data_IF_399289035839
#
_entry.id   IF_399289035839
#
_cell.length_a   1.000
_cell.length_b   1.000
_cell.length_c   1.000
_cell.angle_alpha   90.00
_cell.angle_beta   90.00
_cell.angle_gamma   90.00
#
_symmetry.space_group_name_H-M   'P 1'
#
loop_
_entity.id
_entity.type
_entity.pdbx_description
1 polymer ?
#
# COMPACT_ATOMS: atom_id res chain seq x y z
N UNK A 1 7.63 -5.38 19.90
CA UNK A 1 8.42 -6.19 19.08
C UNK A 1 7.65 -5.59 17.47
N UNK A 2 8.21 -4.67 16.93
CA UNK A 2 8.71 -4.94 15.66
C UNK A 2 8.32 -5.97 14.53
N UNK A 3 6.73 -6.03 14.05
CA UNK A 3 6.99 -7.34 13.02
C UNK A 3 7.18 -6.91 12.04
N UNK A 4 8.34 -7.58 12.02
CA UNK A 4 9.13 -7.34 9.99
C UNK A 4 8.31 -8.10 9.12
N UNK A 5 7.67 -8.50 9.15
CA UNK A 5 6.55 -8.81 8.30
C UNK A 5 5.43 -7.86 7.56
N UNK A 6 5.37 -6.54 8.07
CA UNK A 6 4.41 -5.36 7.76
C UNK A 6 5.19 -4.54 7.09
N UNK A 7 6.97 -4.17 6.84
CA UNK A 7 7.55 -3.51 6.18
C UNK A 7 7.07 -3.71 4.22
N UNK A 8 6.68 -4.71 3.77
CA UNK A 8 5.69 -4.57 2.69
C UNK A 8 4.26 -4.22 3.07
N UNK A 9 4.21 -3.51 2.21
CA UNK A 9 2.65 -3.00 2.20
C UNK A 9 1.99 -3.21 0.77
N UNK A 10 1.07 -2.75 0.72
CA UNK A 10 -0.07 -2.91 -0.66
C UNK A 10 -0.03 -1.75 -1.12
N UNK A 11 0.70 -1.38 -2.21
CA UNK A 11 0.34 -0.18 -2.89
C UNK A 11 -1.24 -0.43 -3.86
N UNK A 12 -1.87 0.63 -3.88
CA UNK A 12 -3.45 0.53 -4.65
C UNK A 12 -3.72 1.66 -4.84
N UNK A 13 -4.97 1.97 -5.65
CA UNK A 13 -5.54 3.25 -5.97
C UNK A 13 -7.23 3.18 -5.90
N UNK A 14 -7.73 4.11 -4.66
CA UNK A 14 -9.07 3.98 -4.85
C UNK A 14 -9.84 4.43 -6.06
N UNK A 15 -10.81 3.81 -6.37
CA UNK A 15 -11.79 3.59 -7.90
C UNK A 15 -12.64 4.40 -6.75
N UNK A 16 -13.21 5.42 -7.86
CA UNK A 16 -14.40 6.51 -7.01
C UNK A 16 -15.72 5.58 -7.90
N UNK A 17 -15.51 5.29 -8.97
CA UNK A 17 -16.64 4.73 -9.77
C UNK A 17 -17.20 3.51 -8.89
N UNK A 18 -15.96 2.79 -8.56
CA UNK A 18 -16.56 1.09 -8.30
C UNK A 18 -16.34 1.07 -6.67
N UNK A 19 -15.78 2.40 -5.70
CA UNK A 19 -15.94 2.07 -4.44
C UNK A 19 -14.80 0.91 -3.85
N UNK A 20 -13.84 0.73 -5.11
CA UNK A 20 -13.05 -0.62 -4.76
C UNK A 20 -11.29 -0.32 -4.84
N UNK A 21 -10.55 -0.79 -4.27
CA UNK A 21 -9.45 -0.40 -4.03
C UNK A 21 -8.64 -0.98 -5.45
N UNK A 22 -8.19 -0.98 -6.66
CA UNK A 22 -7.29 -1.56 -7.14
C UNK A 22 -5.50 -1.58 -7.10
N UNK A 23 -5.24 -2.93 -6.96
CA UNK A 23 -4.15 -3.27 -6.13
C UNK A 23 -2.77 -3.07 -7.15
N UNK A 24 -2.01 -1.67 -7.20
CA UNK A 24 -1.10 -1.43 -8.06
C UNK A 24 0.26 -2.53 -8.09
N UNK A 25 0.60 -2.93 -6.76
CA UNK A 25 1.90 -3.91 -6.44
C UNK A 25 2.09 -3.44 -4.96
N UNK A 26 3.71 -3.68 -4.75
CA UNK A 26 3.75 -3.73 -3.21
C UNK A 26 4.98 -1.94 -2.97
N UNK A 27 4.83 -1.98 -2.23
CA UNK A 27 6.02 -1.01 -1.24
C UNK A 27 6.88 -1.43 0.11
N UNK A 28 7.45 -0.39 0.70
CA UNK A 28 8.23 -0.86 1.78
C UNK A 28 8.10 0.52 2.73
N UNK A 29 7.36 0.48 3.79
CA UNK A 29 7.93 1.19 4.80
C UNK A 29 9.16 1.65 5.21
N UNK A 30 9.82 2.78 5.12
CA UNK A 30 10.93 3.16 4.81
C UNK A 30 11.10 4.27 6.46
N UNK A 31 10.21 4.26 6.89
CA UNK A 31 10.06 5.52 8.09
C UNK A 31 9.09 5.41 9.05
N UNK A 32 9.29 5.49 10.31
CA UNK A 32 8.61 5.87 11.44
C UNK A 32 7.34 6.70 11.57
N UNK A 33 7.94 8.10 10.10
CA UNK A 33 6.94 9.21 9.87
C UNK A 33 6.00 8.52 9.11
N UNK A 34 5.60 7.13 8.12
CA UNK A 34 5.01 6.70 7.36
C UNK A 34 5.82 6.94 6.13
N UNK A 35 6.59 7.13 5.75
CA UNK A 35 6.79 7.17 4.31
C UNK A 35 7.40 5.71 3.66
N UNK A 36 6.94 5.44 2.69
CA UNK A 36 6.83 4.40 1.74
C UNK A 36 8.00 4.35 0.50
N UNK A 37 8.76 3.93 0.09
CA UNK A 37 9.56 3.48 -1.49
C UNK A 37 8.49 2.02 -2.21
N UNK A 38 7.95 2.63 -3.40
CA UNK A 38 7.77 1.52 -4.56
C UNK A 38 8.51 1.94 -5.76
N UNK A 39 8.17 0.96 -6.58
CA UNK A 39 9.22 1.52 -8.13
C UNK A 39 8.09 1.80 -8.69
N UNK A 40 8.91 2.96 -9.60
CA UNK A 40 7.99 3.72 -10.57
C UNK A 40 6.70 3.40 -11.59
N UNK A 41 6.85 1.92 -11.75
CA UNK A 41 5.93 1.16 -12.62
C UNK A 41 5.20 0.48 -11.58
N UNK A 42 4.80 0.81 -10.21
CA UNK A 42 3.94 0.15 -9.97
C UNK A 42 2.77 1.29 -9.61
N UNK A 43 3.14 2.92 -9.67
CA UNK A 43 2.32 3.65 -9.41
C UNK A 43 2.11 4.39 -11.05
N UNK A 44 3.35 3.97 -11.69
CA UNK A 44 2.95 4.41 -12.96
C UNK A 44 2.66 6.15 -13.85
N UNK A 45 1.99 6.28 -14.30
CA UNK A 45 1.11 7.63 -14.36
C UNK A 45 0.13 8.06 -13.23
N UNK A 46 -0.16 7.41 -12.45
CA UNK A 46 -0.82 7.21 -11.68
C UNK A 46 -0.82 8.61 -10.23
N UNK A 47 -1.05 8.95 -10.06
CA UNK A 47 -0.64 10.39 -8.50
C UNK A 47 -1.93 10.57 -8.17
N UNK A 48 -3.21 10.64 -7.99
CA UNK A 48 -4.15 10.80 -7.50
C UNK A 48 -4.95 9.28 -7.06
N UNK A 49 -5.44 9.73 -5.78
CA UNK A 49 -6.36 8.74 -5.35
C UNK A 49 -5.50 7.84 -4.80
N UNK A 50 -3.93 7.78 -4.29
CA UNK A 50 -3.48 6.92 -3.97
C UNK A 50 -3.36 6.34 -2.66
N UNK A 51 -3.01 4.80 -2.48
CA UNK A 51 -3.34 4.42 -0.65
C UNK A 51 -2.24 3.62 -0.86
N UNK A 52 -2.51 2.79 0.48
CA UNK A 52 -1.51 1.80 0.97
C UNK A 52 -2.23 0.60 1.75
N UNK A 53 -2.36 -0.30 1.80
CA UNK A 53 -3.50 -1.16 2.80
C UNK A 53 -1.99 -1.22 3.82
N UNK A 54 -2.90 -1.18 5.07
CA UNK A 54 -2.29 -1.57 5.88
C UNK A 54 -2.80 -2.87 6.77
N UNK A 55 -1.24 -3.68 7.11
CA UNK A 55 -1.51 -4.81 7.75
C UNK A 55 -2.53 -4.60 8.97
N UNK A 56 -3.59 -5.50 9.15
CA UNK A 56 -4.88 -5.96 10.14
C UNK A 56 -4.96 -7.17 10.29
N UNK A 57 -4.61 -8.40 9.15
CA UNK A 57 -4.52 -9.48 10.02
C UNK A 57 -3.04 -10.07 10.72
N UNK A 58 -3.40 -9.88 12.64
CA UNK A 58 -2.57 -9.89 13.38
C UNK A 58 -1.84 -11.64 13.76
N UNK A 59 -2.51 -12.62 12.95
CA UNK A 59 -2.11 -14.19 13.19
C UNK A 59 -2.83 -14.96 11.95
N UNK A 60 -2.50 -16.41 11.81
CA UNK A 60 -2.83 -17.26 10.73
C UNK A 60 -4.38 -17.83 10.96
N UNK A 61 -4.73 -17.48 11.96
CA UNK A 61 -5.95 -17.85 12.57
C UNK A 61 -7.04 -17.02 12.04
N UNK A 62 -6.83 -15.29 12.18
CA UNK A 62 -7.16 -14.78 11.79
C UNK A 62 -7.47 -14.77 10.23
N UNK A 63 -6.09 -14.94 9.45
CA UNK A 63 -5.88 -15.00 7.60
C UNK A 63 -6.99 -16.34 7.67
N UNK A 64 -8.05 -17.16 8.28
CA UNK A 64 -8.53 -18.31 7.96
C UNK A 64 -9.43 -17.62 7.60
N UNK A 65 -10.23 -16.58 8.37
CA UNK A 65 -11.03 -15.97 8.13
C UNK A 65 -11.74 -15.10 7.47
N UNK A 66 -13.01 -15.95 6.34
CA UNK A 66 -13.37 -15.48 4.62
C UNK A 66 -14.48 -14.44 4.74
N UNK A 67 -15.51 -14.03 6.66
CA UNK A 67 -16.01 -13.10 7.00
C UNK A 67 -15.37 -11.87 6.40
N UNK A 68 -14.38 -11.73 6.51
CA UNK A 68 -13.76 -10.23 6.67
C UNK A 68 -13.50 -9.96 5.41
N UNK A 69 -14.55 -9.27 4.51
CA UNK A 69 -14.43 -7.84 3.49
C UNK A 69 -13.76 -6.87 3.52
N UNK A 70 -13.04 -6.82 4.29
CA UNK A 70 -12.89 -5.36 4.22
C UNK A 70 -11.13 -5.18 4.40
N UNK A 71 -10.68 -3.98 3.44
CA UNK A 71 -9.35 -3.39 3.80
C UNK A 71 -9.10 -2.16 4.55
N UNK A 72 -8.05 -1.51 4.84
CA UNK A 72 -7.87 -0.66 5.53
C UNK A 72 -7.06 0.11 4.98
N UNK A 73 -7.19 1.23 3.94
CA UNK A 73 -6.56 2.13 2.73
C UNK A 73 -5.87 3.15 4.17
N UNK A 74 -4.35 3.48 3.68
CA UNK A 74 -4.80 4.72 4.42
C UNK A 74 -4.31 5.67 3.11
N UNK A 75 -4.83 6.94 2.96
CA UNK A 75 -4.26 7.76 1.77
C UNK A 75 -2.97 7.99 2.01
N UNK A 76 -2.29 7.95 0.56
CA UNK A 76 -0.68 8.21 0.09
C UNK A 76 -0.97 8.89 -1.23
N UNK A 77 0.48 9.64 -1.00
CA UNK A 77 0.39 11.04 -1.95
C UNK A 77 2.23 10.59 -2.07
N UNK A 78 2.47 11.20 -3.81
CA UNK A 78 3.55 10.90 -4.25
C UNK A 78 4.88 12.08 -3.26
N UNK A 79 5.81 12.14 -2.57
CA UNK A 79 6.71 13.27 -2.05
C UNK A 79 7.93 13.23 -2.82
N UNK A 80 8.19 12.29 -3.73
CA UNK A 80 9.36 12.30 -5.15
C UNK A 80 9.21 10.83 -5.93
N UNK A 81 9.78 11.66 -6.98
CA UNK A 81 10.32 10.20 -7.76
C UNK A 81 11.83 10.13 -8.84
N UNK A 82 12.43 9.71 -7.67
CA UNK A 82 13.42 9.34 -8.50
C UNK A 82 14.08 8.83 -10.19
N UNK A 83 14.17 9.35 -10.82
CA UNK A 83 14.74 9.19 -11.99
C UNK A 83 16.29 9.31 -12.15
N UNK A 84 16.44 8.07 -11.94
CA UNK A 84 17.95 8.05 -12.54
C UNK A 84 18.25 8.17 -14.12
N UNK A 85 18.73 9.61 -14.77
CA UNK A 85 19.05 9.82 -15.79
C UNK A 85 20.55 9.59 -15.59
N UNK A 86 21.09 8.68 -16.91
CA UNK A 86 22.43 8.42 -17.33
C UNK A 86 22.88 9.65 -17.97
#
# INVERSE_FOLDING_TARGET
>A
MFDFTQITLVIGKCNKNTHAIDMLGTGFLISNEGKVVTARHVVGNETNDLCVLLPHIPNINVYQDVTDLSCRPATAIIEDILIYAY
#
